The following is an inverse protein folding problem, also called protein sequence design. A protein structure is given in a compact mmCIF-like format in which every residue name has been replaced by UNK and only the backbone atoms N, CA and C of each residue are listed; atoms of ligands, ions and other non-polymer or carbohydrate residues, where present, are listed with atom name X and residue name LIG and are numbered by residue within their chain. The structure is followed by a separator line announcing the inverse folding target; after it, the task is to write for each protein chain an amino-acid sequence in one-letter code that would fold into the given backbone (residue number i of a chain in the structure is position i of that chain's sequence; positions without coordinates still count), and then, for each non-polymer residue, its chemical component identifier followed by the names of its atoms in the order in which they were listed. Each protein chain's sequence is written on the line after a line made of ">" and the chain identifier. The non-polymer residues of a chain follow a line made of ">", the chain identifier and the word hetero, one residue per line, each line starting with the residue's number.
data_IF_621210348204
#
_entry.id   IF_621210348204
#
_cell.length_a   1.000
_cell.length_b   1.000
_cell.length_c   1.000
_cell.angle_alpha   90.00
_cell.angle_beta   90.00
_cell.angle_gamma   90.00
#
_symmetry.space_group_name_H-M   'P 1'
#
loop_
_entity.id
_entity.type
_entity.pdbx_description
1 polymer ?
#
# COMPACT_ATOMS: atom_id res chain seq x y z
N UNK A 1 26.81 -16.69 41.24
CA UNK A 1 25.13 -16.89 40.57
C UNK A 1 24.34 -15.60 40.48
N UNK A 2 24.60 -14.80 41.42
CA UNK A 2 23.33 -13.72 41.31
C UNK A 2 23.89 -12.70 39.90
N UNK A 3 25.42 -12.47 39.71
CA UNK A 3 26.14 -11.40 38.32
C UNK A 3 25.59 -12.44 37.20
N UNK A 4 25.25 -13.54 37.42
CA UNK A 4 24.83 -14.09 35.94
C UNK A 4 23.37 -13.89 35.62
N UNK A 5 22.67 -14.30 36.46
CA UNK A 5 21.17 -13.79 36.16
C UNK A 5 20.85 -12.33 36.10
N UNK A 6 21.58 -11.10 36.77
CA UNK A 6 22.09 -9.64 35.86
C UNK A 6 21.96 -10.02 34.57
N UNK A 7 23.31 -10.56 34.42
CA UNK A 7 23.65 -10.57 32.81
C UNK A 7 22.50 -11.24 31.89
N UNK A 8 22.38 -12.42 32.38
CA UNK A 8 21.29 -12.64 31.33
C UNK A 8 19.93 -11.57 30.66
N UNK A 9 19.51 -11.50 32.56
CA UNK A 9 18.06 -10.23 32.21
C UNK A 9 18.38 -8.98 31.57
N UNK A 10 19.63 -8.67 31.38
CA UNK A 10 20.51 -7.57 30.35
C UNK A 10 19.96 -8.09 29.31
N UNK A 11 20.58 -9.06 28.46
CA UNK A 11 21.09 -9.39 27.33
C UNK A 11 19.35 -9.67 26.46
N UNK A 12 18.32 -10.17 27.65
CA UNK A 12 17.09 -10.60 27.09
C UNK A 12 16.62 -9.50 27.36
N UNK A 13 16.38 -8.33 27.56
CA UNK A 13 16.14 -6.85 27.51
C UNK A 13 16.64 -6.24 26.24
N UNK A 14 17.69 -6.37 26.05
CA UNK A 14 18.45 -5.90 25.40
C UNK A 14 17.95 -6.52 23.78
N UNK A 15 18.27 -7.98 23.34
CA UNK A 15 17.25 -8.63 22.74
C UNK A 15 15.65 -8.40 22.04
N UNK A 16 14.81 -7.91 23.22
CA UNK A 16 13.51 -7.17 23.23
C UNK A 16 13.56 -6.17 22.20
N UNK A 17 14.37 -5.02 23.10
CA UNK A 17 14.46 -4.20 22.41
C UNK A 17 14.93 -3.83 20.68
N UNK A 18 15.95 -5.16 20.66
CA UNK A 18 16.13 -4.94 19.22
C UNK A 18 14.99 -5.72 17.87
N UNK A 19 14.38 -6.42 18.48
CA UNK A 19 13.08 -7.17 18.02
C UNK A 19 11.78 -5.92 17.74
N UNK A 20 11.80 -5.23 18.96
CA UNK A 20 10.88 -3.86 18.57
C UNK A 20 10.43 -3.11 17.80
N UNK A 21 12.08 -2.68 17.51
CA UNK A 21 12.68 -1.76 15.70
C UNK A 21 12.17 -2.63 14.75
N UNK A 22 12.45 -3.56 14.68
CA UNK A 22 11.48 -4.27 12.68
C UNK A 22 10.33 -4.62 13.32
N UNK A 23 9.63 -4.88 13.79
CA UNK A 23 8.01 -4.74 14.03
C UNK A 23 7.13 -3.51 13.50
N UNK A 24 7.70 -2.19 12.95
CA UNK A 24 7.33 -0.86 12.70
C UNK A 24 7.32 -0.46 11.34
N UNK A 25 7.83 -1.42 10.39
CA UNK A 25 8.24 -1.07 9.14
C UNK A 25 7.31 -1.67 8.17
N UNK A 26 6.05 -2.58 8.25
CA UNK A 26 5.41 -3.50 8.20
C UNK A 26 4.13 -2.78 6.95
N UNK A 27 3.65 -1.60 7.96
CA UNK A 27 1.93 -1.40 7.44
C UNK A 27 2.05 -0.73 6.42
N UNK A 28 3.53 0.39 6.15
CA UNK A 28 3.81 1.28 4.83
C UNK A 28 4.28 0.49 3.75
N UNK A 29 4.47 -0.88 3.86
CA UNK A 29 5.07 -1.50 2.53
C UNK A 29 3.77 -2.68 2.22
N UNK A 30 3.34 -2.96 2.99
CA UNK A 30 1.96 -4.18 3.14
C UNK A 30 1.48 -2.69 2.38
N UNK A 31 0.36 -2.09 2.23
CA UNK A 31 -0.52 -0.78 1.93
C UNK A 31 -0.40 -0.72 0.53
N UNK A 32 1.34 -0.33 0.56
CA UNK A 32 1.67 -0.03 -1.11
C UNK A 32 1.07 -1.36 -2.15
N UNK A 33 1.53 -2.63 -1.83
CA UNK A 33 0.76 -3.43 -2.55
C UNK A 33 -0.21 -3.94 -2.58
N UNK A 34 -0.85 -3.88 -1.55
CA UNK A 34 -2.54 -4.09 -2.02
C UNK A 34 -3.12 -2.58 -2.29
N UNK A 35 -2.72 -1.57 -2.39
CA UNK A 35 -3.32 -0.40 -3.07
C UNK A 35 -3.13 -0.70 -4.87
N UNK A 36 -1.87 -0.77 -4.99
CA UNK A 36 -1.39 -1.34 -6.44
C UNK A 36 -2.41 -2.28 -6.76
N UNK A 37 -2.43 -3.88 -6.72
CA UNK A 37 -3.26 -4.99 -6.66
C UNK A 37 -4.99 -4.30 -6.80
N UNK A 38 -5.49 -3.45 -5.95
CA UNK A 38 -7.14 -2.95 -5.84
C UNK A 38 -7.41 -2.13 -7.27
N UNK A 39 -6.06 -1.38 -7.49
CA UNK A 39 -6.13 -0.12 -8.76
C UNK A 39 -5.56 -1.13 -10.08
N UNK A 40 -5.36 -2.18 -10.19
CA UNK A 40 -5.22 -2.92 -11.31
C UNK A 40 -6.36 -3.53 -11.32
N UNK A 41 -6.93 -4.42 -10.18
CA UNK A 41 -8.23 -4.77 -10.29
C UNK A 41 -9.32 -3.91 -11.10
N UNK A 42 -9.57 -3.01 -10.37
CA UNK A 42 -10.30 -1.64 -10.82
C UNK A 42 -10.30 -1.07 -12.59
N UNK A 43 -9.04 -1.14 -13.01
CA UNK A 43 -8.83 -1.25 -14.27
C UNK A 43 -9.04 -2.38 -15.03
N UNK A 44 -9.33 -3.80 -14.55
CA UNK A 44 -9.69 -4.76 -15.33
C UNK A 44 -11.32 -4.69 -15.29
N UNK A 45 -11.65 -4.33 -14.86
CA UNK A 45 -13.23 -3.80 -14.21
C UNK A 45 -13.98 -2.99 -14.87
N UNK A 46 -13.31 -2.17 -15.58
CA UNK A 46 -13.43 -1.03 -16.46
C UNK A 46 -13.82 -1.59 -18.26
N UNK A 47 -15.06 -1.86 -18.61
CA UNK A 47 -15.47 -2.74 -19.88
C UNK A 47 -14.45 -1.70 -21.34
N UNK A 48 -14.81 -0.56 -20.72
CA UNK A 48 -14.49 0.57 -21.94
C UNK A 48 -13.67 2.02 -21.27
N UNK A 49 -12.57 2.58 -21.51
CA UNK A 49 -11.80 3.39 -21.69
C UNK A 49 -11.32 4.03 -22.79
N UNK A 50 -12.50 4.93 -23.95
CA UNK A 50 -12.42 5.41 -25.36
C UNK A 50 -11.23 6.61 -25.14
N UNK A 51 -10.70 6.93 -24.02
CA UNK A 51 -9.94 8.57 -23.54
C UNK A 51 -8.54 7.94 -23.58
N UNK A 52 -8.49 6.29 -22.83
CA UNK A 52 -7.17 6.21 -22.87
C UNK A 52 -6.56 6.91 -21.73
N UNK A 53 -7.62 6.78 -20.23
CA UNK A 53 -6.98 7.25 -19.60
C UNK A 53 -6.05 6.78 -18.29
N UNK A 54 -6.80 6.05 -18.20
CA UNK A 54 -5.83 4.23 -17.65
C UNK A 54 -4.69 3.73 -18.32
N UNK A 55 -4.49 4.31 -19.26
CA UNK A 55 -2.89 3.88 -20.06
C UNK A 55 -1.47 4.24 -18.57
N UNK A 56 -1.92 5.35 -18.36
CA UNK A 56 -0.99 5.42 -17.00
C UNK A 56 -0.81 4.76 -16.33
N UNK A 57 -2.09 3.77 -15.75
CA UNK A 57 -1.97 2.70 -14.87
C UNK A 57 -1.31 1.34 -15.12
N UNK A 58 0.26 1.41 -15.37
CA UNK A 58 0.80 0.37 -15.58
C UNK A 58 2.19 0.26 -14.59
N UNK A 59 2.52 -1.15 -14.50
CA UNK A 59 3.58 -1.27 -13.28
C UNK A 59 4.73 -1.24 -13.04
N UNK A 60 5.20 -0.41 -14.37
CA UNK A 60 6.75 0.40 -14.34
C UNK A 60 6.56 1.74 -13.37
N UNK A 61 5.13 2.57 -13.61
CA UNK A 61 5.76 3.37 -12.08
C UNK A 61 4.92 3.17 -10.58
N UNK A 62 4.76 4.25 -10.11
CA UNK A 62 4.35 4.34 -8.76
C UNK A 62 3.10 4.75 -8.91
N UNK A 63 1.73 3.38 -8.42
CA UNK A 63 0.86 3.97 -8.73
C UNK A 63 0.25 5.47 -8.52
N UNK A 64 1.00 6.20 -7.38
CA UNK A 64 0.77 7.36 -7.00
C UNK A 64 1.13 8.67 -8.40
N UNK A 65 1.38 8.13 -9.10
CA UNK A 65 2.05 9.00 -10.50
C UNK A 65 0.86 8.92 -11.16
N UNK A 66 0.12 7.74 -11.21
CA UNK A 66 -1.08 7.44 -12.31
C UNK A 66 -2.31 8.56 -12.22
N UNK A 67 -2.30 8.56 -13.80
CA UNK A 67 -3.31 9.79 -13.74
C UNK A 67 -4.53 9.44 -12.92
N UNK A 68 -5.36 10.71 -12.28
CA UNK A 68 -6.38 10.70 -11.47
C UNK A 68 -6.08 9.89 -9.81
N UNK A 69 -5.17 9.77 -9.87
CA UNK A 69 -5.03 8.73 -8.08
C UNK A 69 -4.18 10.05 -7.82
N UNK A 70 -4.76 10.19 -6.09
CA UNK A 70 -4.06 11.00 -5.37
C UNK A 70 -3.55 10.37 -3.99
N UNK A 71 -2.31 10.57 -3.70
CA UNK A 71 -1.89 9.27 -1.81
C UNK A 71 -1.65 10.68 -1.51
N UNK A 72 -1.50 9.92 -0.08
CA UNK A 72 -1.55 10.83 1.00
C UNK A 72 0.15 10.44 1.61
N UNK A 73 -0.11 11.74 1.67
CA UNK A 73 1.54 12.31 2.77
C UNK A 73 2.01 11.30 3.47
N UNK A 74 1.76 10.98 4.37
CA UNK A 74 2.10 9.96 5.28
C UNK A 74 2.46 8.80 5.11
N UNK A 75 1.54 8.05 4.46
CA UNK A 75 1.58 6.44 3.82
C UNK A 75 2.00 5.90 2.45
N UNK A 76 1.80 6.95 1.70
CA UNK A 76 1.43 7.18 0.16
C UNK A 76 0.55 6.50 -0.69
N UNK A 77 -0.64 6.26 0.39
CA UNK A 77 -1.82 5.27 0.26
C UNK A 77 -2.92 6.46 -0.70
N UNK A 78 -3.55 5.46 -1.52
CA UNK A 78 -4.40 5.84 -2.05
C UNK A 78 -5.48 6.63 -1.41
N UNK A 79 -5.93 7.96 -1.69
CA UNK A 79 -6.93 8.68 -0.81
C UNK A 79 -7.95 9.07 -1.85
N UNK A 80 -7.77 8.91 -2.71
CA UNK A 80 -8.97 9.55 -4.01
C UNK A 80 -8.54 9.07 -5.34
N UNK A 81 -9.40 8.81 -5.97
CA UNK A 81 -9.36 8.62 -7.36
C UNK A 81 -10.34 9.72 -8.09
N UNK A 82 -9.67 10.12 -8.53
CA UNK A 82 -10.73 11.24 -9.75
C UNK A 82 -10.60 11.42 -11.89
N UNK A 83 -11.81 10.38 -12.03
CA UNK A 83 -12.33 9.95 -13.36
C UNK A 83 -13.23 10.65 -13.75
N UNK A 84 -13.95 11.78 -13.56
CA UNK A 84 -15.12 12.31 -14.07
C UNK A 84 -14.49 12.73 -15.16
N UNK A 85 -15.98 13.14 -16.12
CA UNK A 85 -15.68 13.54 -17.57
C UNK A 85 -15.32 12.92 -18.50
N UNK A 86 -14.56 11.86 -17.89
CA UNK A 86 -14.40 10.24 -19.28
C UNK A 86 -15.48 9.64 -19.44
N UNK A 87 -15.88 8.90 -20.34
CA UNK A 87 -17.27 8.20 -20.52
C UNK A 87 -16.79 6.69 -19.47
N UNK A 88 -16.19 6.34 -19.05
CA UNK A 88 -15.37 5.33 -18.30
C UNK A 88 -17.00 4.22 -18.54
N UNK A 89 -17.36 3.25 -18.67
CA UNK A 89 -18.35 2.05 -18.45
C UNK A 89 -17.16 0.32 -17.69
N UNK A 90 -17.75 0.70 -16.76
CA UNK A 90 -17.54 -0.75 -15.62
C UNK A 90 -18.40 -0.78 -14.70
N UNK A 91 -18.15 -1.95 -14.01
CA UNK A 91 -18.86 -2.53 -12.47
C UNK A 91 -17.73 -2.81 -11.96
N UNK A 92 -18.08 -1.63 -10.77
CA UNK A 92 -17.22 -1.32 -9.61
C UNK A 92 -17.36 -2.45 -8.72
N UNK A 93 -16.76 -3.84 -8.89
CA UNK A 93 -16.47 -4.93 -7.85
C UNK A 93 -16.14 -3.93 -6.52
N UNK A 94 -16.79 -4.43 -5.14
CA UNK A 94 -16.66 -4.64 -4.02
C UNK A 94 -14.77 -5.08 -3.67
N UNK A 95 -14.30 -4.62 -3.33
CA UNK A 95 -13.24 -5.75 -2.07
C UNK A 95 -13.91 -6.41 -1.49
N UNK A 96 -13.21 -7.58 -1.36
CA UNK A 96 -13.64 -8.88 -1.05
C UNK A 96 -13.31 -8.66 0.59
N UNK A 97 -14.12 -9.21 1.79
CA UNK A 97 -13.83 -8.95 3.11
C UNK A 97 -13.06 -9.55 3.82
#
# INVERSE_FOLDING_TARGET
>A
MLSIFWSTICHLVLFLLFTSNFLNKSASALGNNTDHSALLKFKESMSSDPFGVLNSWNSSTHFCMWHGVTCGHRHQRVTKIKLKGYKMQGVISPPLP
#
